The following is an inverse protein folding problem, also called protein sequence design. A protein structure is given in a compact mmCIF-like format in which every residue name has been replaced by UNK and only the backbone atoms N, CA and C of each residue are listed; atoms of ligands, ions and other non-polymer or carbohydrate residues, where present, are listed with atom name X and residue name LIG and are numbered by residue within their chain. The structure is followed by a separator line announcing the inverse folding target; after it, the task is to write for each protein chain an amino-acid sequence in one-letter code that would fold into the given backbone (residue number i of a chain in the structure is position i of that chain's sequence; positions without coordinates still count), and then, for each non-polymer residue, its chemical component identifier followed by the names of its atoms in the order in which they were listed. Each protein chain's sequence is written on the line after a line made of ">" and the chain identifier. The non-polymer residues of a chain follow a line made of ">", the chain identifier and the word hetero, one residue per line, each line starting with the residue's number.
data_IF_489146162147
#
_entry.id   IF_489146162147
#
_cell.length_a   1.000
_cell.length_b   1.000
_cell.length_c   1.000
_cell.angle_alpha   90.00
_cell.angle_beta   90.00
_cell.angle_gamma   90.00
#
_symmetry.space_group_name_H-M   'P 1'
#
loop_
_entity.id
_entity.type
_entity.pdbx_description
1 polymer ?
#
# COMPACT_ATOMS: atom_id res chain seq x y z
N UNK A 1 22.51 -0.05 -11.47
CA UNK A 1 22.23 1.30 -10.60
C UNK A 1 20.36 0.94 -10.84
N UNK A 2 20.80 -0.66 -10.28
CA UNK A 2 18.73 -0.62 -9.85
C UNK A 2 19.20 -1.69 -8.50
N UNK A 3 20.45 -1.78 -7.78
CA UNK A 3 21.06 -2.88 -6.46
C UNK A 3 21.15 -2.19 -5.23
N UNK A 4 20.57 -0.22 -5.03
CA UNK A 4 20.45 0.42 -3.96
C UNK A 4 19.13 0.98 -3.28
N UNK A 5 18.27 0.30 -3.84
CA UNK A 5 16.61 0.44 -3.40
C UNK A 5 16.39 -0.72 -2.42
N UNK A 6 16.86 -1.38 -1.83
CA UNK A 6 16.36 -2.01 -0.45
C UNK A 6 16.63 -1.99 0.68
N UNK A 7 17.05 -1.38 1.89
CA UNK A 7 17.31 -1.28 2.94
C UNK A 7 16.10 -1.11 4.34
N UNK A 8 15.46 -2.05 3.94
CA UNK A 8 14.21 -1.72 5.01
C UNK A 8 13.24 -2.98 5.73
N UNK A 9 13.12 -4.26 4.92
CA UNK A 9 12.27 -5.10 5.30
C UNK A 9 12.37 -6.57 4.23
N UNK A 10 13.25 -7.11 5.28
CA UNK A 10 14.00 -8.46 3.94
C UNK A 10 13.38 -9.39 3.55
N UNK A 11 12.65 -10.05 4.37
CA UNK A 11 11.31 -11.29 3.70
C UNK A 11 10.59 -10.84 2.57
N UNK A 12 9.74 -9.84 2.88
CA UNK A 12 9.11 -9.00 2.09
C UNK A 12 9.52 -8.80 0.49
N UNK A 13 10.65 -8.16 0.53
CA UNK A 13 11.19 -7.51 -0.39
C UNK A 13 11.91 -8.61 -0.97
N UNK A 14 12.50 -9.36 -0.32
CA UNK A 14 13.19 -11.12 -1.03
C UNK A 14 11.80 -11.63 -2.04
N UNK A 15 10.88 -11.74 -1.38
CA UNK A 15 9.52 -12.88 -2.26
C UNK A 15 8.98 -11.58 -3.27
N UNK A 16 8.88 -10.50 -3.12
CA UNK A 16 9.13 -9.67 -4.47
C UNK A 16 9.71 -9.85 -5.77
N UNK A 17 11.02 -9.36 -5.07
CA UNK A 17 11.91 -9.69 -6.20
C UNK A 17 12.37 -10.90 -6.87
N UNK A 18 11.75 -12.09 -5.77
CA UNK A 18 11.80 -13.45 -6.66
C UNK A 18 10.59 -13.65 -7.85
N UNK A 19 9.35 -12.84 -7.49
CA UNK A 19 8.34 -13.39 -8.24
C UNK A 19 8.49 -12.89 -9.38
N UNK A 20 9.33 -11.14 -9.20
CA UNK A 20 9.33 -10.07 -10.50
C UNK A 20 10.35 -10.79 -11.53
N UNK A 21 11.56 -11.51 -10.88
CA UNK A 21 12.47 -12.05 -11.92
C UNK A 21 11.76 -13.12 -12.92
N UNK A 22 10.95 -14.06 -12.06
CA UNK A 22 10.04 -15.33 -12.45
C UNK A 22 9.43 -14.86 -13.57
N UNK A 23 8.55 -13.68 -13.49
CA UNK A 23 7.39 -13.47 -13.96
C UNK A 23 8.70 -12.46 -15.78
N UNK A 24 9.58 -11.69 -15.30
CA UNK A 24 10.51 -10.96 -16.35
C UNK A 24 10.94 -12.39 -17.39
N UNK A 25 11.67 -13.15 -16.84
CA UNK A 25 12.05 -14.53 -17.65
C UNK A 25 11.01 -15.02 -18.04
N UNK A 26 9.84 -15.29 -17.36
CA UNK A 26 8.51 -15.92 -18.70
C UNK A 26 8.01 -14.71 -19.31
N UNK A 27 8.38 -13.71 -19.57
CA UNK A 27 7.90 -12.66 -20.89
C UNK A 27 8.91 -12.54 -21.72
N UNK A 28 10.29 -12.82 -21.37
CA UNK A 28 11.54 -12.79 -22.26
C UNK A 28 10.94 -14.23 -23.11
N UNK A 29 11.12 -15.15 -22.09
CA UNK A 29 10.69 -16.87 -22.60
C UNK A 29 9.81 -16.75 -24.09
N UNK A 30 8.29 -15.98 -23.77
CA UNK A 30 7.19 -16.15 -24.51
C UNK A 30 7.45 -14.44 -25.71
N UNK A 31 8.49 -13.54 -25.72
CA UNK A 31 8.64 -12.47 -26.42
C UNK A 31 7.86 -11.52 -26.46
N UNK A 32 6.94 -11.50 -25.26
CA UNK A 32 6.23 -10.33 -24.79
C UNK A 32 6.23 -9.20 -23.86
N UNK A 33 5.94 -8.14 -24.35
CA UNK A 33 6.58 -7.28 -23.62
C UNK A 33 5.66 -6.99 -22.16
N UNK A 34 6.50 -6.79 -21.23
CA UNK A 34 5.80 -6.61 -19.77
C UNK A 34 5.89 -5.13 -19.36
N UNK A 35 5.11 -4.91 -18.79
CA UNK A 35 4.59 -3.25 -18.42
C UNK A 35 4.33 -3.62 -16.74
N UNK A 36 5.42 -3.15 -15.63
CA UNK A 36 5.35 -2.90 -14.46
C UNK A 36 5.05 -1.63 -13.81
N UNK A 37 4.24 -1.77 -13.07
CA UNK A 37 3.81 -0.63 -11.95
C UNK A 37 4.02 -1.33 -10.85
N UNK A 38 4.42 -0.47 -9.60
CA UNK A 38 4.74 -0.57 -8.24
C UNK A 38 3.57 0.14 -7.77
N UNK A 39 2.91 -0.18 -6.98
CA UNK A 39 1.32 0.61 -6.16
C UNK A 39 1.97 0.33 -4.97
N UNK A 40 1.87 1.46 -3.91
CA UNK A 40 2.48 1.76 -2.51
C UNK A 40 1.12 1.81 -2.11
N UNK A 41 0.68 0.75 -1.94
CA UNK A 41 -0.54 0.70 -0.84
C UNK A 41 -0.81 1.68 0.50
N UNK A 42 0.25 2.04 1.24
CA UNK A 42 0.10 2.72 2.40
C UNK A 42 -0.54 4.02 1.64
N UNK A 43 0.17 4.57 0.61
CA UNK A 43 0.14 6.16 0.42
C UNK A 43 -1.31 6.04 -0.62
N UNK A 44 -1.78 4.68 -1.26
CA UNK A 44 -3.18 4.26 -2.30
C UNK A 44 -4.48 4.94 -0.75
N UNK A 45 -4.09 4.23 -0.10
CA UNK A 45 -5.35 4.16 1.37
C UNK A 45 -5.18 5.42 1.68
N UNK A 46 -4.37 6.16 1.93
CA UNK A 46 -4.73 7.59 2.40
C UNK A 46 -5.08 8.30 1.66
N UNK A 47 -5.52 8.12 -0.09
CA UNK A 47 -6.46 9.14 -0.78
C UNK A 47 -7.56 8.99 -0.94
N UNK A 48 -7.69 7.37 -0.32
CA UNK A 48 -9.57 6.91 -0.22
C UNK A 48 -10.21 7.86 0.46
N UNK A 49 -11.60 8.30 -0.16
CA UNK A 49 -12.55 8.92 0.71
C UNK A 49 -12.98 8.14 1.26
N UNK A 50 -12.79 8.29 2.81
CA UNK A 50 -13.63 7.08 3.42
C UNK A 50 -14.94 7.12 3.41
N UNK A 51 -15.70 8.44 2.76
CA UNK A 51 -17.28 7.96 2.86
C UNK A 51 -18.12 7.33 1.93
N UNK A 52 -16.94 7.06 0.82
CA UNK A 52 -17.28 6.09 -0.73
C UNK A 52 -16.70 4.43 -0.06
N UNK A 53 -15.79 4.55 0.82
CA UNK A 53 -15.04 3.37 1.11
C UNK A 53 -16.46 2.48 2.43
N UNK A 54 -16.76 3.46 3.64
CA UNK A 54 -17.85 2.67 3.88
C UNK A 54 -19.09 2.52 3.05
N UNK A 55 -19.50 3.16 2.12
CA UNK A 55 -20.59 2.64 1.08
C UNK A 55 -20.26 1.22 0.62
N UNK A 56 -18.66 1.39 -0.20
CA UNK A 56 -18.22 -0.03 -0.65
C UNK A 56 -18.44 -1.20 0.07
N UNK A 57 -17.74 -1.21 1.14
CA UNK A 57 -17.96 -1.73 2.39
C UNK A 57 -19.47 -2.67 3.19
N UNK A 58 -19.77 -1.42 2.96
CA UNK A 58 -21.95 -1.95 3.17
C UNK A 58 -22.39 -2.86 1.89
N UNK A 59 -22.06 -2.30 0.85
CA UNK A 59 -22.61 -3.01 -0.26
C UNK A 59 -22.06 -4.28 -0.58
N UNK A 60 -20.33 -4.28 -0.47
CA UNK A 60 -19.92 -6.00 -0.25
C UNK A 60 -20.13 -6.95 0.45
N UNK A 61 -21.14 -6.54 2.04
CA UNK A 61 -21.85 -7.56 2.31
C UNK A 61 -21.12 -7.37 4.19
N UNK A 62 -20.33 -6.52 4.19
CA UNK A 62 -19.23 -6.50 5.62
C UNK A 62 -20.28 -5.85 6.65
N UNK A 63 -20.18 -6.80 7.42
CA UNK A 63 -20.56 -6.26 8.93
C UNK A 63 -20.85 -5.15 9.42
N UNK A 64 -21.45 -4.81 10.30
CA UNK A 64 -21.17 -3.63 10.89
C UNK A 64 -20.61 -3.44 12.08
N UNK A 65 -19.89 -4.68 12.48
CA UNK A 65 -18.67 -4.40 13.89
C UNK A 65 -17.30 -4.59 13.15
N UNK A 66 -17.09 -4.86 12.14
CA UNK A 66 -15.88 -5.15 11.04
C UNK A 66 -15.92 -3.81 10.35
N UNK A 67 -16.70 -3.13 9.85
CA UNK A 67 -16.68 -1.67 9.31
C UNK A 67 -16.38 -0.76 10.24
N UNK A 68 -17.04 -0.72 11.40
CA UNK A 68 -16.57 -0.14 12.63
C UNK A 68 -15.48 0.08 12.83
N UNK A 69 -14.89 -1.66 13.20
CA UNK A 69 -13.21 -1.49 12.80
C UNK A 69 -12.20 -0.78 12.31
N UNK A 70 -12.77 -0.43 11.21
CA UNK A 70 -12.40 -0.04 9.82
C UNK A 70 -12.25 1.47 10.38
N UNK A 71 -13.01 2.07 10.59
CA UNK A 71 -13.48 3.39 11.05
C UNK A 71 -12.72 3.68 11.76
N UNK A 72 -12.56 3.03 12.87
CA UNK A 72 -11.78 3.32 14.16
C UNK A 72 -10.18 3.54 13.61
N UNK A 73 -9.94 2.37 13.18
CA UNK A 73 -8.42 2.44 12.76
C UNK A 73 -8.01 4.01 11.63
N UNK A 74 -9.05 3.72 10.86
CA UNK A 74 -8.68 5.58 9.95
C UNK A 74 -9.01 6.84 10.88
N UNK A 75 -10.32 6.73 11.43
CA UNK A 75 -10.73 8.31 11.98
C UNK A 75 -9.85 8.60 13.94
N UNK A 76 -9.22 7.26 14.33
CA UNK A 76 -8.31 7.82 15.00
C UNK A 76 -6.70 7.46 15.01
N UNK A 77 -6.06 7.74 13.27
CA UNK A 77 -4.82 7.80 13.23
C UNK A 77 -4.13 9.14 13.16
N UNK A 78 -3.73 9.78 14.36
CA UNK A 78 -2.98 10.73 13.90
C UNK A 78 -1.39 10.55 13.53
N UNK A 79 -0.85 11.38 12.34
CA UNK A 79 -0.10 11.47 12.23
C UNK A 79 0.86 11.88 12.09
N UNK A 80 1.57 12.31 13.08
CA UNK A 80 2.58 13.04 13.58
C UNK A 80 3.73 12.99 12.41
N UNK A 81 4.04 13.73 11.43
CA UNK A 81 4.95 13.71 10.73
C UNK A 81 6.42 14.91 11.74
N UNK A 82 7.07 13.84 11.71
CA UNK A 82 8.52 14.30 12.12
C UNK A 82 9.71 15.02 11.08
N UNK A 83 9.41 16.48 11.28
CA UNK A 83 10.92 16.69 9.97
C UNK A 83 11.62 16.73 10.95
N UNK A 84 13.04 17.29 9.97
CA UNK A 84 14.15 17.52 10.66
C UNK A 84 14.20 18.80 11.70
N UNK A 85 13.32 19.62 11.52
CA UNK A 85 13.33 21.32 12.23
C UNK A 85 12.25 21.21 13.29
N UNK A 86 11.49 19.81 13.27
CA UNK A 86 10.56 19.98 14.36
C UNK A 86 9.52 18.84 14.16
N UNK A 87 8.63 18.69 15.31
CA UNK A 87 7.33 17.86 14.89
C UNK A 87 5.77 18.66 15.01
N UNK A 88 5.46 18.09 13.57
CA UNK A 88 4.09 18.91 13.40
C UNK A 88 2.92 17.63 13.86
N UNK A 89 1.87 17.82 13.92
CA UNK A 89 0.51 17.42 13.77
C UNK A 89 -0.04 17.58 13.06
N UNK A 90 -0.78 16.72 12.08
CA UNK A 90 -1.54 17.24 10.87
C UNK A 90 -3.00 16.76 11.36
N UNK A 91 -4.24 17.12 10.93
CA UNK A 91 -5.59 16.33 11.58
C UNK A 91 -5.62 16.54 10.34
N UNK A 92 -6.08 15.12 9.19
CA UNK A 92 -7.29 15.60 8.17
C UNK A 92 -8.27 16.32 8.48
#
# INVERSE_FOLDING_TARGET
>A
MILDLVSGKERAQEMVSFYLRITCERMMDCQKDLNLCFIDYAKAFNRVNHEKLMEVLAKAGIPSHERRLVCEIYWNQSTKVKLTSGTTEYDD
#
